data_IF_145098913413
#
_entry.id   IF_145098913413
#
_cell.length_a   1.000
_cell.length_b   1.000
_cell.length_c   1.000
_cell.angle_alpha   90.00
_cell.angle_beta   90.00
_cell.angle_gamma   90.00
#
_symmetry.space_group_name_H-M   'P 1'
#
loop_
_entity.id
_entity.type
_entity.pdbx_description
1 polymer ?
#
# COMPACT_ATOMS: atom_id res chain seq x y z
N UNK A 1 15.42 -11.56 -33.17
CA UNK A 1 14.14 -11.81 -32.63
C UNK A 1 14.87 -12.98 -31.68
N UNK A 2 14.64 -12.78 -30.24
CA UNK A 2 15.32 -13.21 -28.98
C UNK A 2 14.25 -14.09 -28.86
N UNK A 3 13.83 -15.23 -28.68
CA UNK A 3 12.71 -16.34 -28.10
C UNK A 3 12.47 -16.24 -26.88
N UNK A 4 11.59 -15.35 -26.49
CA UNK A 4 10.98 -15.51 -25.16
C UNK A 4 10.04 -17.15 -24.69
N UNK A 5 11.34 -17.73 -24.34
CA UNK A 5 10.76 -18.55 -23.92
C UNK A 5 10.24 -18.01 -22.72
N UNK A 6 8.64 -17.65 -22.62
CA UNK A 6 8.24 -17.43 -21.12
C UNK A 6 8.35 -17.89 -19.87
N UNK A 7 9.36 -17.32 -18.93
CA UNK A 7 9.70 -18.10 -17.81
C UNK A 7 8.52 -18.08 -16.70
N UNK A 8 8.21 -19.41 -16.60
CA UNK A 8 7.44 -19.64 -15.51
C UNK A 8 7.48 -19.97 -14.01
N UNK A 9 7.21 -19.72 -13.08
CA UNK A 9 8.00 -19.93 -11.95
C UNK A 9 6.45 -20.91 -11.21
N UNK A 10 6.43 -21.74 -11.14
CA UNK A 10 5.80 -22.94 -10.54
C UNK A 10 5.99 -22.60 -8.93
N UNK A 11 5.63 -22.97 -8.02
CA UNK A 11 5.68 -23.12 -6.29
C UNK A 11 4.92 -24.11 -6.20
N UNK A 12 5.14 -25.65 -5.51
CA UNK A 12 4.78 -26.49 -5.26
C UNK A 12 5.70 -27.07 -4.24
N UNK A 13 5.05 -26.60 -3.08
CA UNK A 13 6.15 -27.20 -1.94
C UNK A 13 5.30 -27.58 -0.76
N UNK A 14 5.28 -28.35 0.15
CA UNK A 14 4.85 -28.33 1.20
C UNK A 14 5.59 -28.05 2.74
N UNK A 15 7.03 -26.97 2.56
CA UNK A 15 7.30 -26.58 3.54
C UNK A 15 7.52 -25.34 3.61
N UNK A 16 7.58 -24.42 2.15
CA UNK A 16 8.24 -23.15 2.13
C UNK A 16 6.87 -22.50 2.88
N UNK A 17 7.78 -21.64 3.64
CA UNK A 17 6.95 -20.39 3.98
C UNK A 17 6.91 -19.26 3.59
N UNK A 18 7.97 -18.71 3.17
CA UNK A 18 8.11 -17.40 2.66
C UNK A 18 9.15 -17.87 0.51
N UNK A 19 8.10 -16.81 -0.43
CA UNK A 19 8.72 -16.76 -1.55
C UNK A 19 8.50 -15.33 -1.79
N UNK A 20 10.08 -15.10 -2.11
CA UNK A 20 9.96 -13.82 -2.46
C UNK A 20 10.73 -13.75 -3.79
N UNK A 21 10.00 -13.11 -5.09
CA UNK A 21 10.31 -12.61 -6.33
C UNK A 21 11.19 -11.50 -5.99
N UNK A 22 12.48 -11.25 -6.67
CA UNK A 22 13.15 -9.85 -5.96
C UNK A 22 13.98 -9.73 -7.60
N UNK A 23 13.51 -8.45 -8.24
CA UNK A 23 13.91 -8.08 -9.54
C UNK A 23 13.92 -9.24 -10.29
N UNK A 24 13.40 -10.27 -10.78
CA UNK A 24 13.20 -11.42 -11.82
C UNK A 24 12.71 -10.96 -12.61
N UNK A 25 12.61 -11.98 -13.96
CA UNK A 25 11.64 -11.43 -15.05
C UNK A 25 10.67 -12.77 -15.41
N UNK A 26 9.88 -13.61 -14.59
CA UNK A 26 9.15 -14.34 -14.59
C UNK A 26 7.84 -13.76 -15.00
N UNK A 27 7.47 -14.39 -16.19
CA UNK A 27 6.42 -13.99 -16.90
C UNK A 27 5.17 -14.33 -16.47
N UNK A 28 4.99 -15.31 -15.58
CA UNK A 28 3.96 -16.29 -14.99
C UNK A 28 4.52 -16.77 -13.79
N UNK A 29 3.84 -16.87 -12.44
CA UNK A 29 3.67 -16.92 -11.34
C UNK A 29 2.71 -17.69 -10.35
N UNK A 30 2.75 -18.70 -10.26
CA UNK A 30 1.94 -19.80 -10.33
C UNK A 30 1.94 -20.68 -8.90
N UNK A 31 0.99 -20.20 -7.93
CA UNK A 31 1.20 -21.38 -6.39
C UNK A 31 0.40 -22.11 -6.77
N UNK A 32 0.52 -23.72 -6.51
CA UNK A 32 -0.19 -24.43 -6.76
C UNK A 32 -0.29 -25.27 -5.73
N UNK A 33 0.49 -25.75 -5.17
CA UNK A 33 0.23 -26.33 -3.75
C UNK A 33 0.87 -26.63 -2.71
N UNK A 34 0.80 -24.94 -1.88
CA UNK A 34 1.97 -24.37 -0.70
C UNK A 34 1.47 -24.38 0.20
N UNK A 35 1.20 -25.85 1.19
CA UNK A 35 0.27 -25.35 2.46
C UNK A 35 0.93 -24.68 3.30
N UNK A 36 1.88 -24.34 3.39
CA UNK A 36 2.75 -23.42 4.82
C UNK A 36 3.21 -22.21 4.06
N UNK A 37 2.87 -21.88 2.67
CA UNK A 37 2.91 -20.41 2.20
C UNK A 37 2.50 -19.52 3.05
N UNK A 38 3.42 -18.55 3.87
CA UNK A 38 2.96 -17.57 4.48
C UNK A 38 3.12 -16.33 4.06
N UNK A 39 3.90 -16.41 3.62
CA UNK A 39 3.94 -15.01 2.34
C UNK A 39 4.24 -15.07 0.74
N UNK A 40 3.85 -14.39 0.63
CA UNK A 40 4.32 -14.15 -1.93
C UNK A 40 4.65 -12.97 -1.63
N UNK A 41 6.05 -12.64 -1.90
CA UNK A 41 6.49 -10.99 -2.35
C UNK A 41 7.45 -10.99 -3.68
N UNK A 42 7.04 -9.51 -4.43
CA UNK A 42 7.10 -9.02 -5.17
C UNK A 42 7.76 -7.93 -5.63
N UNK A 43 8.64 -7.59 -5.98
CA UNK A 43 9.68 -6.22 -6.46
C UNK A 43 9.66 -7.00 -8.40
N UNK A 44 9.01 -6.33 -8.91
CA UNK A 44 8.94 -6.43 -10.77
C UNK A 44 8.83 -5.75 -11.47
N UNK A 45 10.14 -5.66 -12.58
CA UNK A 45 10.92 -3.64 -13.07
C UNK A 45 10.40 -3.94 -14.57
N UNK A 46 9.43 -5.15 -14.97
CA UNK A 46 8.71 -4.77 -16.07
C UNK A 46 8.00 -6.07 -16.28
N UNK A 47 6.93 -5.55 -17.42
CA UNK A 47 5.75 -6.53 -17.96
C UNK A 47 4.83 -7.00 -17.24
N UNK A 48 3.49 -6.80 -18.08
CA UNK A 48 2.51 -7.50 -17.36
C UNK A 48 2.57 -9.26 -17.04
N UNK A 49 2.38 -9.50 -15.55
CA UNK A 49 2.64 -10.90 -15.08
C UNK A 49 1.33 -11.09 -14.30
N UNK A 50 0.90 -12.59 -15.00
CA UNK A 50 -0.26 -13.35 -14.18
C UNK A 50 0.66 -13.70 -12.79
N UNK A 51 -0.48 -13.44 -12.08
CA UNK A 51 0.01 -14.28 -10.01
C UNK A 51 -1.29 -15.41 -10.12
N UNK A 52 -0.89 -16.16 -9.87
CA UNK A 52 -1.88 -17.73 -9.72
C UNK A 52 -2.00 -18.03 -8.59
N UNK A 53 -2.70 -18.18 -7.74
CA UNK A 53 -3.11 -18.56 -6.32
C UNK A 53 -4.21 -19.75 -6.04
N UNK A 54 -3.58 -21.08 -6.96
CA UNK A 54 -4.62 -22.45 -6.79
C UNK A 54 -4.65 -22.67 -5.57
N UNK A 55 -3.67 -23.30 -5.02
CA UNK A 55 -4.37 -23.36 -2.81
C UNK A 55 -2.41 -23.16 -2.19
N UNK A 56 -3.03 -22.23 -1.17
CA UNK A 56 -1.99 -21.07 -0.49
C UNK A 56 -3.07 -21.49 0.69
N UNK A 57 -3.76 -22.01 1.42
CA UNK A 57 -3.79 -21.91 2.85
C UNK A 57 -3.77 -21.27 3.41
N UNK A 58 -2.78 -21.32 4.27
CA UNK A 58 -1.44 -20.26 4.70
C UNK A 58 -1.44 -19.09 4.30
N UNK A 59 -1.47 -18.77 3.74
CA UNK A 59 -0.92 -17.09 2.88
C UNK A 59 -1.67 -16.15 3.93
N UNK A 60 -0.84 -15.37 4.36
CA UNK A 60 -1.62 -14.07 5.53
C UNK A 60 -0.81 -12.63 4.59
N UNK A 61 0.59 -12.81 3.82
CA UNK A 61 1.02 -11.88 3.17
C UNK A 61 1.63 -11.51 2.20
N UNK A 62 0.80 -10.56 1.27
CA UNK A 62 0.69 -10.59 -0.43
C UNK A 62 1.41 -8.94 -0.49
N UNK A 63 2.30 -9.10 -1.39
CA UNK A 63 2.50 -7.46 -1.94
C UNK A 63 4.52 -7.53 -2.53
N UNK A 64 4.42 -6.59 -3.17
CA UNK A 64 3.73 -5.12 -3.59
C UNK A 64 2.95 -6.13 -4.91
N UNK A 65 1.28 -6.05 -4.57
CA UNK A 65 0.63 -5.87 -6.54
C UNK A 65 0.94 -5.08 -6.85
N UNK A 66 1.69 -4.44 -8.05
CA UNK A 66 1.35 -3.50 -9.06
C UNK A 66 0.16 -3.84 -9.73
N UNK A 67 -0.70 -2.79 -9.75
CA UNK A 67 -2.11 -3.10 -10.42
C UNK A 67 -2.29 -2.49 -12.08
N UNK A 68 -0.51 -2.32 -12.81
CA UNK A 68 -0.40 -1.53 -13.69
C UNK A 68 -0.36 -3.01 -14.99
N UNK A 69 0.30 -3.82 -14.25
CA UNK A 69 1.54 -4.97 -14.56
C UNK A 69 0.65 -6.27 -14.00
N UNK A 70 0.39 -6.64 -13.02
CA UNK A 70 -0.56 -7.61 -12.31
C UNK A 70 -1.32 -8.01 -12.50
N UNK A 71 -2.14 -8.98 -12.62
CA UNK A 71 -2.96 -9.65 -13.16
C UNK A 71 -3.27 -11.08 -12.08
N UNK A 72 -4.05 -10.87 -11.45
CA UNK A 72 -4.56 -11.68 -9.77
C UNK A 72 -5.07 -12.91 -10.20
N UNK A 73 -5.25 -13.89 -10.04
CA UNK A 73 -5.95 -15.42 -10.23
C UNK A 73 -6.35 -15.85 -9.47
N UNK A 74 -7.83 -15.93 -8.39
CA UNK A 74 -7.21 -17.00 -6.94
C UNK A 74 -8.49 -18.09 -7.46
N UNK A 75 -8.03 -19.59 -6.80
CA UNK A 75 -9.18 -20.52 -7.15
C UNK A 75 -9.07 -20.74 -8.68
N UNK A 76 -8.56 -20.19 -9.72
CA UNK A 76 -8.81 -19.95 -11.20
C UNK A 76 -9.66 -19.26 -11.87
N UNK A 77 -10.28 -18.23 -11.23
CA UNK A 77 -10.71 -17.03 -11.11
C UNK A 77 -9.65 -16.11 -11.84
N UNK A 78 -10.00 -15.49 -12.64
CA UNK A 78 -9.28 -13.72 -12.85
C UNK A 78 -9.79 -12.78 -12.47
N UNK A 79 -8.91 -12.27 -11.28
CA UNK A 79 -9.73 -10.98 -10.56
C UNK A 79 -9.62 -9.82 -11.90
N UNK A 80 -11.09 -9.36 -11.79
CA UNK A 80 -11.09 -7.47 -13.25
C UNK A 80 -11.88 -6.88 -12.35
N UNK A 81 -11.43 -5.91 -12.74
CA UNK A 81 -12.47 -4.35 -12.19
C UNK A 81 -13.68 -4.26 -11.75
N UNK A 82 -14.12 -4.38 -10.89
CA UNK A 82 -15.92 -3.84 -11.01
C UNK A 82 -16.25 -5.06 -10.92
N UNK A 83 -15.95 -6.48 -10.80
CA UNK A 83 -16.87 -7.67 -10.73
C UNK A 83 -17.25 -8.20 -9.49
N UNK A 84 -18.46 -8.82 -9.60
CA UNK A 84 -18.71 -9.56 -8.40
C UNK A 84 -18.31 -10.50 -7.71
N UNK A 85 -17.36 -10.40 -6.78
CA UNK A 85 -16.10 -11.65 -6.13
C UNK A 85 -17.27 -12.81 -5.49
N UNK A 86 -16.74 -14.17 -6.21
CA UNK A 86 -17.63 -15.21 -5.48
C UNK A 86 -16.66 -15.80 -4.22
N UNK A 87 -17.43 -16.47 -3.63
CA UNK A 87 -16.45 -17.36 -2.72
C UNK A 87 -15.27 -17.91 -3.04
N UNK A 88 -15.23 -18.76 -4.59
CA UNK A 88 -13.88 -19.52 -5.11
C UNK A 88 -13.40 -18.48 -5.10
N UNK A 89 -13.08 -17.37 -5.31
CA UNK A 89 -12.42 -16.09 -5.70
C UNK A 89 -11.80 -15.08 -4.16
N UNK A 90 -12.07 -15.70 -3.03
CA UNK A 90 -11.93 -14.91 -1.80
C UNK A 90 -10.63 -15.88 -1.35
N UNK A 91 -9.96 -15.22 -0.86
CA UNK A 91 -8.87 -16.10 0.11
C UNK A 91 -8.84 -15.12 1.75
N UNK A 92 -9.66 -15.68 2.39
CA UNK A 92 -9.66 -15.14 3.91
C UNK A 92 -8.40 -15.77 4.75
N UNK A 93 -7.62 -16.58 4.10
CA UNK A 93 -6.47 -16.17 5.12
C UNK A 93 -5.48 -14.95 4.76
N UNK A 94 -5.74 -13.99 3.67
CA UNK A 94 -4.92 -12.97 3.73
C UNK A 94 -4.96 -11.89 4.93
N UNK A 95 -4.09 -11.35 5.40
CA UNK A 95 -3.90 -10.48 6.62
C UNK A 95 -3.60 -9.25 6.14
N UNK A 96 -2.24 -9.32 5.06
CA UNK A 96 -1.68 -8.16 4.82
C UNK A 96 -1.72 -8.18 3.60
N UNK A 97 -1.80 -7.03 2.70
CA UNK A 97 -2.12 -6.27 1.30
C UNK A 97 -1.14 -5.21 1.17
N UNK A 98 -0.36 -5.39 0.37
CA UNK A 98 0.69 -3.87 -0.15
C UNK A 98 0.37 -4.00 -1.84
N UNK A 99 -0.18 -2.55 -2.23
CA UNK A 99 -0.28 -2.78 -3.75
C UNK A 99 0.10 -1.55 -3.96
N UNK A 100 0.58 -1.38 -5.32
CA UNK A 100 0.68 -0.17 -5.74
C UNK A 100 -0.19 0.49 -6.96
N UNK A 101 -0.42 1.29 -7.17
CA UNK A 101 -2.06 2.40 -7.56
C UNK A 101 -1.91 3.51 -8.18
N UNK A 102 -1.89 3.58 -9.29
CA UNK A 102 -2.20 4.98 -9.92
C UNK A 102 -3.56 5.76 -9.61
N UNK A 103 -3.57 6.50 -8.75
CA UNK A 103 -4.97 6.81 -8.25
C UNK A 103 -6.11 7.99 -9.73
N UNK A 104 -4.84 8.18 -10.74
CA UNK A 104 -5.75 8.56 -11.65
C UNK A 104 -6.23 7.97 -12.85
N UNK A 105 -5.95 6.37 -12.55
CA UNK A 105 -6.57 5.63 -12.90
C UNK A 105 -7.58 4.63 -12.70
N UNK A 106 -8.77 5.14 -13.60
CA UNK A 106 -10.07 4.41 -13.23
C UNK A 106 -10.00 2.82 -12.92
N UNK A 107 -9.39 2.12 -13.76
CA UNK A 107 -9.52 0.51 -13.97
C UNK A 107 -8.61 0.21 -12.40
N UNK A 108 -7.31 0.88 -12.49
CA UNK A 108 -6.79 0.39 -11.25
C UNK A 108 -7.20 0.70 -9.92
N UNK A 109 -7.92 1.55 -9.93
CA UNK A 109 -8.84 1.96 -8.59
C UNK A 109 -9.81 1.33 -8.63
N UNK A 110 -10.66 0.45 -9.54
CA UNK A 110 -11.82 -0.12 -9.41
C UNK A 110 -11.12 -1.64 -9.27
N UNK A 111 -10.30 -1.93 -9.54
CA UNK A 111 -9.44 -3.16 -9.19
C UNK A 111 -9.23 -3.22 -7.76
N UNK A 112 -8.56 -2.10 -7.03
CA UNK A 112 -8.22 -2.28 -5.49
C UNK A 112 -9.22 -2.36 -4.67
N UNK A 113 -10.75 -1.57 -5.48
CA UNK A 113 -12.02 -2.45 -4.79
C UNK A 113 -12.65 -3.77 -4.81
N UNK A 114 -12.17 -4.59 -5.67
CA UNK A 114 -12.67 -6.04 -6.07
C UNK A 114 -11.50 -6.05 -5.02
N UNK A 115 -10.22 -6.26 -5.12
CA UNK A 115 -9.32 -6.71 -4.18
C UNK A 115 -9.59 -6.99 -2.70
N UNK A 116 -9.95 -5.64 -2.41
CA UNK A 116 -10.60 -5.56 -0.99
C UNK A 116 -11.49 -6.74 -0.45
N UNK A 117 -12.53 -6.85 -1.77
CA UNK A 117 -13.34 -7.55 -1.36
C UNK A 117 -13.27 -9.52 -1.38
N UNK A 118 -11.88 -9.46 -2.06
CA UNK A 118 -11.10 -10.77 -2.44
C UNK A 118 -10.72 -11.06 -1.49
N UNK A 119 -10.41 -10.20 -0.16
CA UNK A 119 -10.17 -10.63 1.41
C UNK A 119 -10.44 -10.10 2.59
N UNK A 120 -11.74 -11.11 2.85
CA UNK A 120 -12.56 -10.57 3.85
C UNK A 120 -12.30 -9.92 5.09
N UNK A 121 -10.58 -11.04 5.46
CA UNK A 121 -10.08 -10.65 6.99
C UNK A 121 -8.83 -10.29 6.45
N UNK A 122 -9.23 -8.94 5.78
CA UNK A 122 -7.92 -8.12 6.07
C UNK A 122 -7.71 -7.05 7.15
N UNK A 123 -6.56 -7.24 7.28
CA UNK A 123 -6.51 -6.57 9.09
C UNK A 123 -5.15 -5.29 8.84
N UNK A 124 -4.35 -5.45 7.54
CA UNK A 124 -3.20 -4.16 6.96
C UNK A 124 -3.23 -4.22 5.91
N UNK A 125 -3.67 -2.74 5.61
CA UNK A 125 -3.36 -2.60 4.12
C UNK A 125 -2.55 -1.36 3.54
N UNK A 126 -1.52 -1.93 2.88
CA UNK A 126 -0.42 -0.71 2.22
C UNK A 126 -0.80 -0.39 0.40
N UNK A 127 -1.06 1.00 1.28
CA UNK A 127 -1.24 1.28 -1.11
C UNK A 127 0.22 2.19 -1.09
N UNK A 128 0.90 2.30 -1.80
CA UNK A 128 2.14 2.89 -2.41
C UNK A 128 1.28 3.69 -3.85
N UNK A 129 1.21 5.00 -3.67
CA UNK A 129 0.85 6.05 -4.97
C UNK A 129 2.03 5.76 -5.94
N UNK A 130 1.37 5.30 -7.16
CA UNK A 130 2.13 5.91 -8.21
C UNK A 130 1.89 6.87 -9.02
N UNK A 131 3.38 8.00 -9.70
CA UNK A 131 2.90 9.19 -9.83
C UNK A 131 2.54 9.43 -11.40
N UNK A 132 1.22 9.74 -11.83
CA UNK A 132 0.78 9.41 -13.21
C UNK A 132 2.10 10.34 -14.28
N UNK A 133 2.31 9.77 -14.81
CA UNK A 133 3.31 10.08 -16.08
C UNK A 133 3.19 11.03 -16.96
N UNK A 134 1.33 11.67 -16.96
CA UNK A 134 1.09 12.43 -17.86
C UNK A 134 -0.32 13.16 -16.85
N UNK A 135 -0.67 14.06 -16.81
CA UNK A 135 -2.00 14.91 -16.07
C UNK A 135 -2.93 14.14 -16.88
N UNK A 136 -3.57 12.91 -16.58
CA UNK A 136 -4.72 12.51 -17.00
C UNK A 136 -5.72 13.11 -15.77
N UNK A 137 -6.58 14.11 -15.88
CA UNK A 137 -7.59 14.54 -15.32
C UNK A 137 -8.70 13.88 -15.59
N UNK A 138 -8.65 12.26 -14.88
CA UNK A 138 -10.13 12.01 -14.48
C UNK A 138 -10.67 11.93 -13.07
N UNK A 139 -11.80 12.19 -12.94
CA UNK A 139 -12.43 12.98 -11.99
C UNK A 139 -12.64 11.50 -10.92
N UNK A 140 -12.19 11.17 -10.06
CA UNK A 140 -11.91 10.26 -9.50
C UNK A 140 -12.75 10.56 -7.95
N UNK A 141 -13.45 11.52 -7.91
CA UNK A 141 -14.03 12.25 -7.44
C UNK A 141 -15.72 11.34 -6.54
N UNK A 142 -15.98 11.51 -7.93
CA UNK A 142 -17.58 10.69 -7.59
C UNK A 142 -17.30 9.12 -7.54
N UNK A 143 -16.31 8.30 -8.29
CA UNK A 143 -16.36 6.82 -7.92
C UNK A 143 -16.11 6.72 -6.45
N UNK A 144 -15.18 7.40 -5.44
CA UNK A 144 -15.04 6.68 -4.05
C UNK A 144 -16.31 7.26 -3.32
N UNK A 145 -17.02 8.33 -3.70
CA UNK A 145 -18.14 8.75 -3.07
C UNK A 145 -19.25 7.72 -3.08
N UNK A 146 -19.40 6.98 -4.32
CA UNK A 146 -20.73 5.60 -5.10
C UNK A 146 -20.19 4.40 -4.40
N UNK A 147 -18.99 4.51 -3.94
CA UNK A 147 -18.58 3.04 -3.43
C UNK A 147 -19.42 2.46 -1.99
N UNK A 148 -19.77 1.29 -1.84
CA UNK A 148 -20.04 0.63 -0.74
C UNK A 148 -18.72 0.44 -0.23
N UNK A 149 -19.53 -0.33 1.24
CA UNK A 149 -18.27 -1.11 1.88
C UNK A 149 -17.97 -2.36 1.89
N UNK A 150 -16.98 -3.17 2.05
CA UNK A 150 -16.93 -4.70 2.58
C UNK A 150 -16.03 -4.77 3.65
N UNK A 151 -16.41 -6.32 4.02
CA UNK A 151 -16.25 -6.68 5.05
C UNK A 151 -14.91 -6.57 5.74
N UNK A 152 -13.92 -6.59 4.92
CA UNK A 152 -12.36 -6.26 5.41
C UNK A 152 -12.46 -4.90 6.40
N UNK A 153 -13.39 -3.95 5.25
CA UNK A 153 -13.01 -2.18 5.86
C UNK A 153 -14.13 -2.51 7.12
N UNK A 154 -15.35 -3.24 6.92
CA UNK A 154 -15.89 -2.89 8.51
C UNK A 154 -15.82 -3.47 9.46
N UNK A 155 -15.08 -4.67 9.13
CA UNK A 155 -14.58 -5.58 10.99
C UNK A 155 -13.60 -5.75 11.01
N UNK A 156 -12.23 -5.69 10.03
CA UNK A 156 -10.93 -6.26 10.02
C UNK A 156 -9.73 -5.32 10.01
N UNK A 157 -10.26 -4.48 9.17
CA UNK A 157 -9.20 -3.63 8.92
C UNK A 157 -8.59 -2.66 10.02
N UNK A 158 -7.65 -3.05 10.61
CA UNK A 158 -6.69 -2.43 11.62
C UNK A 158 -6.06 -1.55 11.24
N UNK A 159 -5.30 -1.51 10.43
CA UNK A 159 -3.64 -0.83 10.06
C UNK A 159 -4.12 -0.67 8.50
N UNK A 160 -3.43 0.88 8.01
CA UNK A 160 -3.76 1.35 6.61
C UNK A 160 -2.34 2.37 6.82
N UNK A 161 -1.63 2.05 5.43
CA UNK A 161 -0.47 2.57 5.72
C UNK A 161 -0.42 3.36 4.16
N UNK A 162 -0.64 4.40 3.72
CA UNK A 162 0.02 5.45 2.10
C UNK A 162 1.19 5.67 2.01
N UNK A 163 2.19 4.76 1.04
CA UNK A 163 3.45 5.02 0.80
C UNK A 163 3.29 6.00 -0.09
N UNK A 164 4.22 6.72 -0.51
CA UNK A 164 4.50 8.10 -1.32
C UNK A 164 3.12 8.66 -1.33
N UNK A 165 2.27 9.29 -0.29
CA UNK A 165 1.43 10.08 -1.17
C UNK A 165 1.64 11.50 -1.08
N UNK A 166 1.42 12.35 -1.60
CA UNK A 166 1.30 13.19 -2.08
C UNK A 166 0.56 14.57 -1.76
N UNK A 167 -0.86 14.19 -1.22
CA UNK A 167 -1.73 15.29 -1.21
C UNK A 167 -2.67 15.34 -2.59
N UNK A 168 -2.56 14.18 -2.85
CA UNK A 168 -3.17 14.90 -5.02
C UNK A 168 -4.90 14.51 -4.49
N UNK A 169 -5.73 15.17 -5.08
CA UNK A 169 -7.11 15.07 -4.84
C UNK A 169 -7.76 13.47 -4.95
N UNK A 170 -6.88 12.91 -5.89
CA UNK A 170 -7.63 11.45 -5.95
C UNK A 170 -7.12 10.66 -4.51
N UNK A 171 -5.74 11.06 -3.90
CA UNK A 171 -5.20 10.46 -3.25
C UNK A 171 -5.97 10.46 -1.63
N UNK A 172 -6.48 11.70 -1.97
CA UNK A 172 -6.99 12.30 -0.54
C UNK A 172 -8.70 11.92 -0.51
N UNK A 173 -8.93 11.82 -1.73
CA UNK A 173 -10.56 10.78 -1.84
C UNK A 173 -10.33 9.22 -1.06
N UNK A 174 -9.79 8.97 -1.57
CA UNK A 174 -9.20 7.71 -1.42
C UNK A 174 -8.96 6.96 0.18
N UNK A 175 -7.77 8.33 0.87
CA UNK A 175 -7.65 8.59 2.09
C UNK A 175 -9.43 8.72 3.17
N UNK A 176 -10.03 9.65 2.28
CA UNK A 176 -11.41 9.88 2.98
C UNK A 176 -12.24 8.82 3.13
N UNK A 177 -12.55 7.81 1.98
CA UNK A 177 -13.05 6.66 1.83
C UNK A 177 -12.23 5.80 2.86
N UNK A 178 -11.11 5.08 2.85
CA UNK A 178 -11.14 4.65 3.92
C UNK A 178 -11.16 5.00 5.46
N UNK A 179 -10.99 6.18 5.71
CA UNK A 179 -10.93 6.65 7.01
C UNK A 179 -12.78 6.41 7.54
N UNK A 180 -13.57 6.84 6.40
CA UNK A 180 -14.63 6.66 6.53
C UNK A 180 -15.53 4.97 7.21
N UNK A 181 -15.03 3.87 5.83
CA UNK A 181 -15.18 2.85 5.57
C UNK A 181 -14.84 2.31 6.72
N UNK A 182 -13.91 2.40 7.31
CA UNK A 182 -12.79 1.04 7.69
C UNK A 182 -13.19 1.16 9.41
N UNK A 183 -14.38 0.93 9.85
CA UNK A 183 -14.64 1.38 11.17
C UNK A 183 -14.26 0.59 12.73
N UNK A 184 -13.15 -0.05 11.82
CA UNK A 184 -12.15 -0.36 13.07
C UNK A 184 -10.70 -0.13 13.39
N UNK A 185 -10.71 0.34 12.24
CA UNK A 185 -8.96 1.08 11.96
C UNK A 185 -8.51 2.01 13.39
N UNK A 186 -7.53 1.44 13.74
CA UNK A 186 -6.93 2.34 14.36
C UNK A 186 -5.37 3.02 14.47
N UNK A 187 -4.81 2.81 13.36
CA UNK A 187 -3.35 3.03 12.64
C UNK A 187 -3.50 3.57 11.35
N UNK A 188 -3.14 4.40 11.08
CA UNK A 188 -2.73 5.06 10.01
C UNK A 188 -1.62 5.73 9.82
N UNK A 189 -0.64 5.04 9.02
CA UNK A 189 0.64 5.53 8.48
C UNK A 189 0.74 6.25 7.17
N UNK A 190 1.44 7.34 7.08
CA UNK A 190 1.61 8.26 6.35
C UNK A 190 3.50 8.34 5.88
N UNK A 191 3.61 8.02 4.43
CA UNK A 191 5.16 8.29 4.10
C UNK A 191 5.19 9.02 2.90
N UNK A 192 5.47 10.00 3.24
CA UNK A 192 5.04 11.16 2.25
C UNK A 192 6.25 10.66 1.06
N UNK A 193 5.84 11.55 -0.20
CA UNK A 193 6.48 11.42 -1.29
C UNK A 193 7.77 12.19 -1.26
N UNK A 194 9.52 11.56 -1.05
CA UNK A 194 9.94 13.30 -1.53
C UNK A 194 9.93 13.64 -2.39
N UNK A 195 10.54 15.17 -2.21
CA UNK A 195 10.53 15.85 -3.48
C UNK A 195 11.32 15.78 -4.53
N UNK A 196 12.43 14.59 -4.28
CA UNK A 196 13.77 14.46 -5.25
C UNK A 196 14.04 13.07 -5.66
N UNK A 197 12.67 12.49 -6.17
CA UNK A 197 12.23 11.71 -7.34
C UNK A 197 12.98 12.85 -8.58
N UNK A 198 13.62 13.39 -8.78
CA UNK A 198 13.97 13.74 -10.35
C UNK A 198 14.63 12.50 -10.67
N UNK A 199 14.14 11.80 -11.62
CA UNK A 199 14.55 10.79 -12.28
C UNK A 199 15.61 11.80 -13.59
N UNK A 200 17.01 11.78 -13.24
CA UNK A 200 18.03 11.97 -13.95
C UNK A 200 17.86 10.69 -15.20
N UNK A 201 17.30 10.96 -16.31
CA UNK A 201 17.69 10.37 -17.14
C UNK A 201 18.93 10.39 -18.07
N UNK A 202 19.99 9.10 -17.33
CA UNK A 202 21.51 9.37 -17.85
C UNK A 202 21.03 9.34 -19.47
N UNK A 203 20.61 10.22 -20.46
CA UNK A 203 21.47 10.47 -21.75
C UNK A 203 22.86 10.76 -21.75
N UNK A 204 23.65 10.12 -22.78
CA UNK A 204 24.69 10.22 -22.91
C UNK A 204 25.26 11.61 -22.77
N UNK A 205 26.18 11.56 -22.01
CA UNK A 205 26.61 13.11 -21.97
C UNK A 205 27.12 13.88 -23.72
N UNK A 206 26.98 14.98 -24.32
CA UNK A 206 27.45 15.71 -25.28
C UNK A 206 28.43 16.80 -24.80
N UNK A 207 29.22 17.10 -24.45
CA UNK A 207 30.07 18.06 -24.08
C UNK A 207 30.04 19.28 -24.69
N UNK A 208 29.93 20.97 -24.29
CA UNK A 208 29.90 21.49 -24.75
C UNK A 208 30.61 22.64 -23.46
N UNK A 209 31.39 23.73 -23.25
CA UNK A 209 31.79 24.47 -22.11
C UNK A 209 31.30 25.87 -22.60
N UNK A 210 30.41 26.51 -21.35
CA UNK A 210 30.18 27.69 -21.99
C UNK A 210 30.11 28.52 -20.51
N UNK A 211 31.50 29.14 -20.24
CA UNK A 211 31.43 30.18 -19.10
C UNK A 211 30.32 31.01 -18.69
N UNK A 212 30.28 31.41 -17.33
CA UNK A 212 29.28 32.87 -17.01
C UNK A 212 29.20 32.98 -15.88
N UNK A 213 29.64 33.67 -14.75
CA UNK A 213 29.48 34.36 -13.53
C UNK A 213 28.33 34.53 -12.45
N UNK A 214 28.58 34.54 -11.39
CA UNK A 214 27.84 35.07 -10.30
C UNK A 214 27.11 36.36 -10.39
N UNK A 215 25.76 36.55 -9.69
CA UNK A 215 25.98 37.35 -8.69
C UNK A 215 24.61 37.44 -7.88
N UNK A 216 24.34 37.62 -6.71
CA UNK A 216 23.49 37.97 -5.65
C UNK A 216 22.14 38.38 -5.47
N UNK A 217 21.41 38.30 -4.23
CA UNK A 217 20.50 39.56 -4.13
C UNK A 217 18.51 39.00 -4.58
N UNK A 218 17.91 39.02 -3.94
CA UNK A 218 17.30 39.17 -2.50
C UNK A 218 15.86 38.96 -1.69
N UNK A 219 15.39 39.28 -0.68
CA UNK A 219 14.20 39.10 0.09
C UNK A 219 12.95 39.50 -0.72
N UNK A 220 12.45 38.39 0.06
CA UNK A 220 10.43 38.77 0.72
C UNK A 220 10.02 38.03 1.31
N UNK A 221 9.19 37.69 2.43
CA UNK A 221 7.89 38.48 2.84
C UNK A 221 6.86 37.26 3.32
N UNK A 222 6.81 36.38 3.69
CA UNK A 222 5.79 36.03 4.68
C UNK A 222 4.30 35.99 4.45
N UNK A 223 3.91 34.88 5.05
CA UNK A 223 2.65 34.50 6.00
C UNK A 223 2.81 33.55 6.33
N UNK A 224 2.39 33.45 7.52
CA UNK A 224 2.43 31.99 9.09
C UNK A 224 1.18 31.70 9.10
N UNK A 225 1.52 30.38 9.57
CA UNK A 225 1.11 29.37 10.20
C UNK A 225 1.09 28.85 11.59
N UNK A 226 0.36 29.32 12.72
CA UNK A 226 0.68 29.13 13.85
C UNK A 226 0.54 27.29 14.19
N UNK A 227 2.13 27.23 14.27
CA UNK A 227 2.12 25.76 14.83
C UNK A 227 2.49 26.09 16.92
N UNK A 228 1.62 25.48 17.15
CA UNK A 228 1.67 24.99 18.72
C UNK A 228 3.00 23.74 19.20
N UNK A 229 4.09 24.41 19.21
CA UNK A 229 4.90 23.19 19.32
C UNK A 229 5.04 23.31 21.13
N UNK A 230 4.67 22.03 21.66
CA UNK A 230 5.19 22.01 23.00
C UNK A 230 5.46 20.33 23.66
N UNK A 231 6.71 20.55 23.75
CA UNK A 231 7.58 19.45 24.31
C UNK A 231 6.47 18.63 25.59
N UNK A 232 5.61 17.49 25.52
CA UNK A 232 4.57 16.94 26.44
C UNK A 232 6.29 16.02 27.25
N UNK A 233 6.37 16.13 27.98
CA UNK A 233 7.41 15.54 29.00
C UNK A 233 6.82 15.43 30.45
N UNK A 234 5.72 14.12 30.63
CA UNK A 234 4.47 13.68 31.39
C UNK A 234 4.79 12.85 31.85
N UNK A 235 5.54 12.50 33.29
CA UNK A 235 5.49 11.41 34.50
C UNK A 235 4.62 10.48 34.47
N UNK A 236 5.15 9.08 34.66
CA UNK A 236 3.68 8.05 35.72
C UNK A 236 3.21 8.01 36.41
N UNK A 237 2.30 7.98 36.69
CA UNK A 237 1.29 7.81 37.23
C UNK A 237 -0.01 6.07 37.08
N UNK A 238 0.55 5.81 38.42
CA UNK A 238 -0.71 4.83 38.54
C UNK A 238 -1.73 5.63 39.00
N UNK A 239 -3.13 5.29 38.24
CA UNK A 239 -3.94 5.29 38.73
C UNK A 239 -5.40 4.61 38.28
N UNK A 240 -6.09 3.80 38.99
CA UNK A 240 -7.04 2.68 38.82
C UNK A 240 -8.23 3.08 37.42
N UNK A 241 -8.34 1.72 36.96
CA UNK A 241 -9.46 2.11 36.03
C UNK A 241 -11.03 2.18 36.49
N UNK A 242 -11.84 2.68 35.74
CA UNK A 242 -13.19 2.71 35.40
C UNK A 242 -13.36 1.18 34.41
N UNK A 243 -14.23 0.28 35.14
CA UNK A 243 -14.89 -0.60 34.92
C UNK A 243 -16.13 -0.31 33.73
N UNK A 244 -16.28 -0.39 32.53
CA UNK A 244 -17.60 -0.50 31.93
C UNK A 244 -17.81 0.83 31.35
N UNK A 245 -17.80 -0.01 29.77
CA UNK A 245 -18.73 0.89 28.61
C UNK A 245 -18.17 0.26 27.27
N UNK A 246 -18.48 -0.23 26.56
CA UNK A 246 -18.69 -0.90 24.75
C UNK A 246 -18.51 0.59 24.44
N UNK A 247 -18.03 1.04 23.63
CA UNK A 247 -18.16 1.85 22.10
C UNK A 247 -16.62 2.20 22.19
N UNK A 248 -16.72 1.51 20.37
CA UNK A 248 -15.53 1.47 19.76
C UNK A 248 -14.78 3.20 19.32
N UNK A 249 -13.64 2.65 19.82
CA UNK A 249 -12.62 3.72 20.11
C UNK A 249 -12.65 4.49 18.45
N UNK A 250 -13.01 5.80 18.42
CA UNK A 250 -13.38 6.77 17.67
C UNK A 250 -11.83 7.15 17.17
N UNK A 251 -10.72 7.11 17.99
CA UNK A 251 -9.60 7.16 18.21
C UNK A 251 -8.73 6.62 16.89
N UNK A 252 -7.82 7.69 16.02
CA UNK A 252 -7.01 6.72 15.00
C UNK A 252 -5.26 7.36 15.55
N UNK A 253 -4.51 6.72 16.05
CA UNK A 253 -3.09 7.30 15.57
C UNK A 253 -2.34 6.96 14.44
N UNK A 254 -2.04 8.31 13.89
CA UNK A 254 -1.32 8.82 12.82
C UNK A 254 0.34 8.55 13.10
N UNK A 255 0.65 8.43 12.49
CA UNK A 255 2.26 7.75 12.40
C UNK A 255 3.07 8.29 10.79
N UNK A 256 4.17 8.89 11.35
CA UNK A 256 5.23 9.16 10.26
C UNK A 256 5.79 7.61 9.74
N UNK A 257 5.25 6.64 8.54
CA UNK A 257 5.65 5.54 8.11
C UNK A 257 7.16 5.77 7.50
N UNK A 258 7.97 4.72 8.10
CA UNK A 258 9.43 4.73 6.97
C UNK A 258 8.86 3.53 6.11
N UNK A 259 9.47 3.47 5.09
CA UNK A 259 9.88 2.35 3.91
C UNK A 259 11.06 1.73 4.50
N UNK A 260 10.61 0.04 4.80
CA UNK A 260 11.77 -0.67 5.06
C UNK A 260 11.75 -1.78 4.37
N UNK A 261 11.42 -1.99 3.00
CA UNK A 261 11.35 -2.98 1.85
C UNK A 261 12.51 -3.13 1.67
N UNK A 262 13.13 -4.27 2.23
CA UNK A 262 14.14 -5.13 1.73
C UNK A 262 14.16 -6.41 1.86
N UNK A 263 14.97 -7.03 1.09
CA UNK A 263 15.09 -8.77 1.00
C UNK A 263 15.10 -9.58 2.29
N UNK A 264 15.70 -8.95 2.81
CA UNK A 264 16.27 -9.20 4.75
C UNK A 264 14.73 -9.45 5.16
N UNK A 265 13.90 -8.51 5.58
CA UNK A 265 12.79 -7.76 6.10
C UNK A 265 12.15 -8.78 5.72
N UNK A 266 11.63 -9.28 4.31
CA UNK A 266 10.64 -10.22 3.49
C UNK A 266 10.90 -11.39 4.10
N UNK A 267 11.97 -11.67 3.80
CA UNK A 267 11.90 -12.97 4.03
C UNK A 267 12.10 -13.82 5.71
N UNK A 268 12.48 -12.71 6.66
CA UNK A 268 12.35 -12.71 8.12
C UNK A 268 10.65 -12.50 8.69
N UNK A 269 10.82 -14.05 9.01
CA UNK A 269 9.31 -14.45 9.38
C UNK A 269 9.05 -13.69 11.45
N UNK A 270 10.18 -13.17 11.57
CA UNK A 270 10.21 -12.68 12.95
C UNK A 270 9.74 -11.01 12.56
N UNK A 271 9.60 -10.11 11.66
CA UNK A 271 9.23 -8.97 11.32
C UNK A 271 7.99 -9.02 10.85
N UNK A 272 7.05 -8.58 11.55
CA UNK A 272 5.70 -8.75 11.43
C UNK A 272 5.02 -7.91 9.77
N UNK A 273 5.65 -6.87 10.12
CA UNK A 273 5.11 -6.09 8.65
C UNK A 273 6.63 -5.39 8.24
N UNK A 274 7.03 -6.22 6.88
CA UNK A 274 7.89 -6.11 6.10
C UNK A 274 8.31 -5.00 5.69
N UNK A 275 6.77 -4.06 5.33
CA UNK A 275 7.15 -2.68 4.28
C UNK A 275 7.52 -1.50 4.60
N UNK A 276 7.12 -1.61 6.24
CA UNK A 276 7.42 -0.19 6.77
C UNK A 276 7.89 -0.49 8.83
N UNK A 277 8.09 0.34 8.72
CA UNK A 277 8.27 1.09 10.29
C UNK A 277 7.20 2.24 10.56
N UNK A 278 6.44 1.93 11.83
CA UNK A 278 6.12 2.87 12.14
C UNK A 278 7.01 3.90 13.13
N UNK A 279 6.93 5.17 13.33
CA UNK A 279 8.07 5.71 13.56
C UNK A 279 6.94 6.63 15.27
N UNK A 280 6.98 6.17 16.19
CA UNK A 280 6.17 6.26 17.58
C UNK A 280 6.41 7.40 18.52
N UNK A 281 7.92 8.21 17.66
CA UNK A 281 8.16 9.47 18.02
C UNK A 281 7.73 10.47 17.52
N UNK A 282 6.66 10.16 16.27
CA UNK A 282 6.15 11.09 15.93
C UNK A 282 4.78 10.64 15.22
N UNK A 283 4.31 10.47 16.52
CA UNK A 283 2.50 10.10 16.68
C UNK A 283 1.34 11.56 17.35
N UNK A 284 0.38 11.53 15.84
CA UNK A 284 -0.49 11.91 16.42
C UNK A 284 -1.66 11.29 16.48
N UNK A 285 -2.68 11.76 17.39
CA UNK A 285 -3.96 11.73 17.62
C UNK A 285 -5.12 12.65 16.67
N UNK A 286 -5.98 11.62 16.33
CA UNK A 286 -6.80 11.92 15.44
C UNK A 286 -8.32 11.47 15.57
N UNK A 287 -8.90 12.07 15.96
CA UNK A 287 -10.53 11.54 16.29
C UNK A 287 -11.31 11.32 14.93
N UNK A 288 -12.22 10.60 14.77
CA UNK A 288 -13.26 10.56 13.82
C UNK A 288 -13.98 11.13 14.05
N UNK A 289 -14.37 12.34 13.30
CA UNK A 289 -16.16 13.11 13.72
C UNK A 289 -16.32 12.35 12.93
N UNK A 290 -17.76 11.63 13.46
CA UNK A 290 -19.07 10.93 12.46
C UNK A 290 -19.45 12.09 12.48
N UNK A 291 -19.89 12.34 11.12
CA UNK A 291 -20.62 13.08 10.47
C UNK A 291 -22.74 12.58 9.80
#
# INVERSE_FOLDING_TARGET
>A
MAYSCGSRLRIRSSSLRVMMEWRCGFNEIIVEDAPCLERLLFHSISDRRPVRIVNAPRLEVLGFLDLQIHALEIGGIVIRAGMNVRARAMLPSLKMLAVKVRFSHDMEVKMLDTLLRCFPRLETLHVMSIRPSSPDSVGCAEFWKSLGSCDCLESHLKTFVFHRYQGLDCEYLFLCYILKKAKVLKTLGIDCADSDDVVVEGGPMSGSAGEGNVSSGGSSGSDGVVMEEGPVSGSVGEGNAPSGGSSGSNIIYVYVASPCWTFQNAIDLSVEDPFCVLRHDKCWIASRVMA
#
